data_IF_784079636610
#
_entry.id   IF_784079636610
#
_cell.length_a   1.000
_cell.length_b   1.000
_cell.length_c   1.000
_cell.angle_alpha   90.00
_cell.angle_beta   90.00
_cell.angle_gamma   90.00
#
_symmetry.space_group_name_H-M   'P 1'
#
loop_
_entity.id
_entity.type
_entity.pdbx_description
1 polymer ?
#
# COMPACT_ATOMS: atom_id res chain seq x y z
N UNK A 1 -10.08 -36.89 -7.55
CA UNK A 1 -9.79 -35.68 -8.18
C UNK A 1 -8.22 -35.83 -8.29
N UNK A 2 -7.87 -35.73 -9.59
CA UNK A 2 -7.07 -35.56 -9.86
C UNK A 2 -5.79 -34.23 -9.92
N UNK A 3 -5.25 -34.29 -9.17
CA UNK A 3 -4.24 -32.53 -9.28
C UNK A 3 -3.58 -32.21 -10.68
N UNK A 4 -4.23 -31.57 -11.24
CA UNK A 4 -3.70 -30.96 -12.70
C UNK A 4 -3.20 -29.56 -11.62
N UNK A 5 -1.73 -29.88 -11.27
CA UNK A 5 -0.61 -28.88 -10.85
C UNK A 5 -0.38 -28.60 -12.35
N UNK A 6 -0.89 -27.62 -12.83
CA UNK A 6 -0.31 -26.89 -13.94
C UNK A 6 1.41 -26.02 -13.66
N UNK A 7 2.43 -26.82 -13.87
CA UNK A 7 3.61 -26.47 -13.60
C UNK A 7 3.45 -25.35 -14.38
N UNK A 8 3.56 -24.03 -13.89
CA UNK A 8 3.77 -22.92 -14.58
C UNK A 8 4.99 -22.68 -14.85
N UNK A 9 5.42 -21.79 -16.06
CA UNK A 9 6.51 -21.16 -16.39
C UNK A 9 7.27 -20.55 -14.97
N UNK A 10 8.54 -20.51 -15.06
CA UNK A 10 9.24 -19.71 -14.08
C UNK A 10 9.38 -18.50 -13.97
N UNK A 11 9.11 -17.92 -15.52
CA UNK A 11 8.92 -16.27 -15.72
C UNK A 11 7.26 -15.72 -15.70
N UNK A 12 6.65 -17.02 -15.69
CA UNK A 12 4.94 -16.39 -15.06
C UNK A 12 4.74 -15.82 -14.07
N UNK A 13 5.33 -15.76 -12.82
CA UNK A 13 5.06 -15.11 -11.40
C UNK A 13 5.96 -13.66 -11.82
N UNK A 14 7.10 -13.91 -12.24
CA UNK A 14 7.87 -12.64 -12.29
C UNK A 14 7.10 -11.39 -13.37
N UNK A 15 6.76 -11.76 -14.71
CA UNK A 15 5.86 -11.60 -15.44
C UNK A 15 5.35 -10.33 -14.92
N UNK A 16 3.98 -11.30 -13.62
CA UNK A 16 3.27 -10.63 -13.42
C UNK A 16 3.43 -9.61 -12.41
N UNK A 17 4.19 -9.60 -11.88
CA UNK A 17 4.56 -8.91 -10.51
C UNK A 17 5.36 -8.10 -11.03
N UNK A 18 6.19 -7.50 -12.47
CA UNK A 18 6.59 -6.56 -13.29
C UNK A 18 5.21 -5.73 -13.70
N UNK A 19 4.60 -6.42 -14.49
CA UNK A 19 3.61 -5.84 -15.57
C UNK A 19 2.44 -5.02 -13.78
N UNK A 20 2.44 -5.59 -13.00
CA UNK A 20 1.67 -5.19 -11.56
C UNK A 20 2.47 -4.15 -11.62
N UNK A 21 3.68 -3.84 -11.37
CA UNK A 21 4.25 -2.90 -10.57
C UNK A 21 4.38 -1.84 -11.36
N UNK A 22 4.49 -1.81 -13.05
CA UNK A 22 4.62 -1.14 -14.11
C UNK A 22 2.86 -0.53 -13.82
N UNK A 23 1.96 -1.25 -13.66
CA UNK A 23 0.89 -0.48 -13.45
C UNK A 23 0.55 0.07 -12.62
N UNK A 24 0.96 0.07 -11.45
CA UNK A 24 0.70 0.93 -10.51
C UNK A 24 1.52 2.35 -10.63
N UNK A 25 2.24 2.17 -11.43
CA UNK A 25 3.04 3.58 -11.58
C UNK A 25 2.16 4.25 -12.90
N UNK A 26 1.77 3.73 -13.72
CA UNK A 26 0.55 4.12 -15.10
C UNK A 26 -0.90 4.40 -14.34
N UNK A 27 -1.18 4.09 -12.96
CA UNK A 27 -2.73 4.42 -12.37
C UNK A 27 -1.91 5.78 -11.29
N UNK A 28 -1.01 6.05 -11.13
CA UNK A 28 -0.23 7.75 -10.84
C UNK A 28 -0.68 8.36 -11.26
N UNK A 29 -0.15 8.00 -12.58
CA UNK A 29 -0.20 9.23 -13.86
C UNK A 29 -2.12 9.22 -13.92
N UNK A 30 -2.63 8.37 -13.99
CA UNK A 30 -4.31 8.07 -14.31
C UNK A 30 -4.70 8.70 -13.08
N UNK A 31 -4.13 8.36 -11.76
CA UNK A 31 -4.82 9.67 -10.51
C UNK A 31 -5.02 10.47 -10.32
N UNK A 32 -3.80 11.45 -11.02
CA UNK A 32 -3.55 12.84 -10.74
C UNK A 32 -4.75 13.41 -11.56
N UNK A 33 -4.74 13.48 -12.73
CA UNK A 33 -5.85 14.21 -13.35
C UNK A 33 -7.31 13.58 -13.19
N UNK A 34 -7.69 12.85 -11.98
CA UNK A 34 -9.00 12.35 -11.50
C UNK A 34 -8.99 13.25 -10.21
N UNK A 35 -7.81 13.19 -9.38
CA UNK A 35 -8.09 13.98 -8.15
C UNK A 35 -8.35 15.58 -8.31
N UNK A 36 -7.82 16.16 -9.42
CA UNK A 36 -7.23 17.32 -9.50
C UNK A 36 -8.83 18.29 -9.57
N UNK A 37 -10.16 17.77 -10.13
CA UNK A 37 -11.36 18.28 -9.40
C UNK A 37 -11.92 18.43 -8.28
N UNK A 38 -11.38 17.59 -7.12
CA UNK A 38 -11.41 17.85 -5.84
C UNK A 38 -10.60 19.38 -5.51
N UNK A 39 -9.42 19.80 -6.12
CA UNK A 39 -8.78 20.71 -5.40
C UNK A 39 -9.49 21.82 -6.15
N UNK A 40 -9.92 21.93 -7.30
CA UNK A 40 -10.49 22.71 -7.81
C UNK A 40 -12.32 22.95 -7.17
N UNK A 41 -12.53 22.38 -6.72
CA UNK A 41 -14.15 22.47 -6.05
C UNK A 41 -13.59 23.38 -4.40
N UNK A 42 -12.69 22.78 -3.95
CA UNK A 42 -12.94 23.41 -2.49
C UNK A 42 -10.98 24.04 -1.73
N UNK A 43 -10.92 25.15 -2.89
CA UNK A 43 -9.70 25.42 -2.66
C UNK A 43 -9.48 26.29 -1.30
N UNK A 44 -10.29 26.51 -0.38
CA UNK A 44 -9.87 26.77 1.07
C UNK A 44 -10.29 26.05 2.29
N UNK A 45 -10.47 24.53 1.80
CA UNK A 45 -10.64 23.13 2.82
C UNK A 45 -9.02 23.60 2.96
N UNK A 46 -9.20 22.53 4.64
CA UNK A 46 -7.94 22.64 5.37
C UNK A 46 -7.66 21.38 5.04
N UNK A 47 -8.43 20.34 4.42
CA UNK A 47 -7.81 19.04 4.41
C UNK A 47 -7.85 18.67 2.60
N UNK A 48 -6.50 17.49 2.84
CA UNK A 48 -5.96 17.54 1.21
C UNK A 48 -6.92 16.07 1.04
N UNK A 49 -8.30 16.56 0.64
CA UNK A 49 -9.10 15.32 0.45
C UNK A 49 -8.45 15.24 -1.44
N UNK A 50 -7.88 15.90 -2.09
CA UNK A 50 -6.84 15.95 -3.21
C UNK A 50 -6.06 14.31 -2.83
N UNK A 51 -5.52 14.32 -2.15
CA UNK A 51 -4.71 13.43 -1.83
C UNK A 51 -5.18 11.70 -1.29
N UNK A 52 -5.93 11.90 -0.55
CA UNK A 52 -7.33 10.74 -0.71
C UNK A 52 -7.28 10.39 -1.70
N UNK A 53 -7.66 11.15 -2.30
CA UNK A 53 -8.87 10.38 -3.73
C UNK A 53 -8.10 10.22 -4.34
N UNK A 54 -6.78 11.08 -4.69
CA UNK A 54 -5.18 10.32 -5.25
C UNK A 54 -4.64 8.76 -4.72
N UNK A 55 -4.14 8.69 -3.64
CA UNK A 55 -4.15 7.52 -3.09
C UNK A 55 -5.18 6.71 -3.00
N UNK A 56 -6.69 6.65 -2.88
CA UNK A 56 -7.74 5.78 -3.28
C UNK A 56 -7.74 5.33 -4.42
N UNK A 57 -7.99 6.49 -5.33
CA UNK A 57 -8.04 6.06 -7.18
C UNK A 57 -6.43 5.00 -7.44
N UNK A 58 -5.83 5.28 -7.06
CA UNK A 58 -4.33 4.79 -7.21
C UNK A 58 -4.17 3.42 -6.37
N UNK A 59 -4.57 2.99 -5.74
CA UNK A 59 -4.48 1.67 -4.76
C UNK A 59 -5.65 0.70 -5.28
N UNK A 60 -6.90 2.03 -5.65
CA UNK A 60 -8.18 0.57 -6.15
C UNK A 60 -7.80 0.26 -7.66
N UNK A 61 -7.29 1.17 -8.60
CA UNK A 61 -6.72 0.67 -10.11
C UNK A 61 -5.67 -0.12 -9.95
N UNK A 62 -4.59 -0.51 -9.37
CA UNK A 62 -3.57 -1.18 -8.74
C UNK A 62 -4.04 -2.20 -8.95
N UNK A 63 -4.84 -2.54 -7.50
CA UNK A 63 -5.45 -4.01 -7.49
C UNK A 63 -6.18 -4.87 -8.61
N UNK A 64 -7.32 -3.49 -9.14
CA UNK A 64 -7.86 -3.89 -10.40
C UNK A 64 -7.23 -4.43 -11.60
N UNK A 65 -5.85 -3.48 -12.10
CA UNK A 65 -4.84 -3.84 -13.00
C UNK A 65 -4.34 -5.16 -12.30
N UNK A 66 -3.38 -5.14 -11.41
CA UNK A 66 -2.85 -6.67 -10.65
C UNK A 66 -3.62 -7.87 -10.57
N UNK A 67 -4.87 -7.54 -10.54
CA UNK A 67 -5.76 -8.60 -10.76
C UNK A 67 -6.61 -9.22 -11.90
N UNK A 68 -6.60 -8.04 -13.43
CA UNK A 68 -7.03 -8.26 -14.46
C UNK A 68 -5.27 -8.90 -15.38
N UNK A 69 -4.50 -8.46 -15.03
CA UNK A 69 -3.20 -8.79 -15.29
C UNK A 69 -2.65 -10.19 -15.31
N UNK A 70 -3.26 -10.79 -13.75
CA UNK A 70 -3.23 -11.76 -13.14
C UNK A 70 -3.72 -12.94 -13.85
N UNK A 71 -5.47 -12.45 -14.18
CA UNK A 71 -5.94 -13.16 -14.79
C UNK A 71 -5.45 -13.55 -16.31
N UNK A 72 -5.19 -12.72 -16.98
CA UNK A 72 -4.47 -12.67 -18.29
C UNK A 72 -3.34 -14.00 -18.06
N UNK A 73 -2.78 -13.82 -17.14
CA UNK A 73 -1.22 -15.14 -17.45
C UNK A 73 -1.95 -16.29 -17.03
N UNK A 74 -2.66 -16.29 -15.87
CA UNK A 74 -2.93 -17.46 -14.73
C UNK A 74 -4.41 -17.88 -15.34
N UNK A 75 -5.24 -17.38 -16.03
CA UNK A 75 -6.84 -18.02 -16.17
C UNK A 75 -7.22 -18.24 -14.85
N UNK A 76 -7.92 -19.50 -15.16
CA UNK A 76 -8.96 -20.00 -14.22
C UNK A 76 -7.83 -20.02 -12.50
N UNK A 77 -6.47 -20.23 -12.59
CA UNK A 77 -5.79 -20.31 -11.41
C UNK A 77 -5.75 -19.18 -10.75
N UNK A 78 -6.28 -17.79 -11.10
CA UNK A 78 -6.43 -16.32 -10.36
C UNK A 78 -7.83 -16.70 -9.94
N UNK A 79 -7.45 -16.70 -8.10
CA UNK A 79 -8.89 -16.78 -7.34
C UNK A 79 -9.04 -15.59 -6.42
N UNK A 80 -10.21 -14.84 -6.39
CA UNK A 80 -10.07 -13.79 -5.64
C UNK A 80 -11.95 -14.23 -4.86
N UNK A 81 -11.61 -13.93 -3.52
CA UNK A 81 -12.68 -14.07 -2.48
C UNK A 81 -12.85 -12.49 -1.86
N UNK A 82 -14.07 -12.30 -1.78
CA UNK A 82 -14.64 -10.74 -1.13
C UNK A 82 -13.59 -10.67 0.70
N UNK A 83 -13.06 -11.90 1.20
CA UNK A 83 -12.46 -11.95 1.96
C UNK A 83 -11.23 -11.25 1.95
N UNK A 84 -10.56 -11.57 0.76
CA UNK A 84 -8.85 -11.56 -0.10
C UNK A 84 -8.85 -9.35 0.01
N UNK A 85 -10.19 -9.12 0.19
CA UNK A 85 -9.71 -7.57 -0.21
C UNK A 85 -9.89 -6.51 0.82
N UNK A 86 -10.74 -7.66 2.44
CA UNK A 86 -10.09 -6.45 3.19
C UNK A 86 -9.34 -5.96 3.92
N UNK A 87 -8.14 -7.17 4.01
CA UNK A 87 -6.71 -6.56 4.45
C UNK A 87 -6.26 -5.51 3.68
N UNK A 88 -6.38 -5.69 2.22
CA UNK A 88 -5.57 -4.56 1.45
C UNK A 88 -6.18 -3.36 1.29
N UNK A 89 -7.35 -3.17 1.87
CA UNK A 89 -8.90 -2.41 1.77
C UNK A 89 -8.27 -1.74 3.09
N UNK A 90 -8.01 -2.60 4.52
CA UNK A 90 -7.70 -1.97 5.42
C UNK A 90 -6.13 -0.80 5.37
N UNK A 91 -5.42 -1.32 4.87
CA UNK A 91 -3.98 -0.93 4.26
C UNK A 91 -4.38 0.42 3.53
N UNK A 92 -5.25 0.55 2.40
CA UNK A 92 -5.20 1.89 1.80
C UNK A 92 -6.02 2.49 2.88
N UNK A 93 -6.92 2.41 3.53
CA UNK A 93 -7.51 3.38 4.07
C UNK A 93 -6.67 4.08 5.43
N UNK A 94 -5.85 3.17 5.92
CA UNK A 94 -4.46 3.72 6.27
C UNK A 94 -3.52 4.68 5.92
N UNK A 95 -3.62 4.21 4.63
CA UNK A 95 -1.81 4.94 4.06
C UNK A 95 -3.33 6.11 3.62
N UNK A 96 -4.34 6.44 3.74
CA UNK A 96 -5.20 7.37 3.00
C UNK A 96 -5.24 8.40 4.57
N UNK A 97 -5.64 7.47 5.92
CA UNK A 97 -5.72 8.67 7.00
C UNK A 97 -4.20 9.09 7.09
N UNK A 98 -3.20 8.42 7.26
CA UNK A 98 -1.67 9.24 7.58
C UNK A 98 -1.12 10.18 6.71
N UNK A 99 -1.59 9.74 5.26
CA UNK A 99 -1.65 11.24 4.41
C UNK A 99 -2.15 12.37 4.95
N UNK A 100 -3.20 12.22 5.41
CA UNK A 100 -4.14 13.20 5.72
C UNK A 100 -3.35 14.02 7.22
N UNK A 101 -3.49 13.08 7.92
CA UNK A 101 -3.04 13.32 9.33
C UNK A 101 -1.60 13.99 8.77
N UNK A 102 -0.65 13.49 8.24
CA UNK A 102 0.53 14.11 8.50
C UNK A 102 0.62 15.35 7.29
N UNK A 103 -0.09 15.49 6.53
CA UNK A 103 -0.72 16.86 5.79
C UNK A 103 -1.16 18.08 7.03
N UNK A 104 -1.63 17.71 7.82
CA UNK A 104 -2.75 18.63 9.28
C UNK A 104 -1.59 19.03 9.63
N UNK A 105 -1.32 17.84 10.26
CA UNK A 105 0.03 17.96 11.47
C UNK A 105 1.34 18.89 10.76
N UNK A 106 1.69 18.67 9.64
CA UNK A 106 2.63 19.90 9.01
C UNK A 106 2.27 21.09 8.84
N UNK A 107 0.62 21.21 8.21
CA UNK A 107 0.22 22.34 8.19
C UNK A 107 0.47 23.48 9.62
N UNK A 108 -0.14 22.81 10.70
CA UNK A 108 0.09 22.98 11.97
C UNK A 108 1.42 23.37 12.11
N UNK A 109 1.85 22.79 11.90
CA UNK A 109 3.58 22.82 12.63
C UNK A 109 4.02 24.06 11.82
N UNK A 110 3.86 24.13 10.53
CA UNK A 110 5.49 24.62 10.21
C UNK A 110 4.50 25.60 9.04
N UNK A 111 2.94 25.71 8.81
CA UNK A 111 2.31 26.61 8.37
C UNK A 111 1.56 26.24 6.76
N UNK A 112 2.98 25.22 6.16
CA UNK A 112 2.86 24.54 4.86
C UNK A 112 3.54 23.36 5.42
N UNK A 113 2.56 22.58 4.03
CA UNK A 113 3.09 20.88 4.00
C UNK A 113 4.85 20.96 3.00
N UNK A 114 5.76 20.48 3.72
CA UNK A 114 6.90 20.33 2.98
C UNK A 114 7.90 18.97 2.70
N UNK A 115 8.08 18.50 2.22
CA UNK A 115 9.01 17.30 2.11
C UNK A 115 10.08 17.05 2.94
N UNK A 116 10.56 18.18 2.72
CA UNK A 116 11.79 18.83 3.34
C UNK A 116 11.90 18.79 5.21
N UNK A 117 10.37 18.96 5.32
CA UNK A 117 10.03 19.08 7.30
C UNK A 117 9.46 17.66 7.58
N UNK A 118 8.79 16.97 7.05
CA UNK A 118 8.32 15.95 7.20
C UNK A 118 9.47 14.56 6.90
N UNK A 119 10.51 14.46 5.78
CA UNK A 119 11.43 13.70 5.52
C UNK A 119 11.10 12.53 4.93
N UNK A 120 11.35 11.28 5.60
CA UNK A 120 10.97 9.88 5.06
C UNK A 120 9.40 9.61 5.47
N UNK A 121 8.38 10.25 6.30
CA UNK A 121 7.43 10.16 6.47
C UNK A 121 7.02 10.38 5.25
N UNK A 122 7.10 11.38 4.18
CA UNK A 122 6.22 11.67 3.31
C UNK A 122 6.08 10.52 2.21
N UNK A 123 7.19 9.43 2.45
CA UNK A 123 7.09 8.04 1.66
C UNK A 123 5.79 6.98 2.09
N UNK A 124 5.48 7.43 3.41
CA UNK A 124 4.84 6.04 3.99
C UNK A 124 3.78 5.67 4.00
N UNK A 125 2.71 6.55 3.35
CA UNK A 125 1.37 5.98 3.18
C UNK A 125 1.42 5.44 1.42
N UNK A 126 2.84 5.77 0.46
CA UNK A 126 2.87 5.01 -0.59
C UNK A 126 3.69 4.15 0.05
N UNK A 127 4.50 3.40 0.39
CA UNK A 127 4.90 2.11 1.09
C UNK A 127 3.72 1.36 1.69
N UNK A 128 2.97 2.19 2.42
CA UNK A 128 1.63 0.73 3.11
C UNK A 128 0.95 0.34 2.08
N UNK A 129 0.61 1.48 0.90
CA UNK A 129 0.10 1.30 -0.53
C UNK A 129 0.73 -0.02 -0.98
N UNK A 130 2.14 0.14 -1.12
CA UNK A 130 2.93 -1.03 -1.80
C UNK A 130 2.74 -2.40 -1.13
N UNK A 131 2.81 -2.07 0.29
CA UNK A 131 2.56 -2.96 1.08
C UNK A 131 1.36 -3.82 1.07
N UNK A 132 0.02 -3.24 0.87
CA UNK A 132 -1.46 -3.38 0.47
C UNK A 132 -1.44 -4.54 -0.62
N UNK A 133 -0.96 -3.92 -1.92
CA UNK A 133 -1.12 -3.76 -3.17
C UNK A 133 0.44 -5.66 -3.25
N UNK A 134 1.11 -5.83 -3.26
CA UNK A 134 2.11 -6.89 -2.78
C UNK A 134 1.18 -8.19 -1.69
N UNK A 135 0.42 -7.56 -0.78
CA UNK A 135 -0.11 -8.30 0.14
C UNK A 135 -1.63 -9.14 -0.80
N UNK A 136 -2.27 -8.22 -1.44
CA UNK A 136 -3.51 -8.58 -2.18
C UNK A 136 -2.99 -9.74 -3.29
N UNK A 137 -1.63 -9.25 -3.94
CA UNK A 137 -0.90 -10.15 -4.84
C UNK A 137 -0.49 -11.57 -4.11
N UNK A 138 -0.24 -11.52 -3.19
CA UNK A 138 -0.33 -13.12 -2.05
C UNK A 138 -1.46 -13.50 -1.46
N UNK A 139 -2.67 -12.87 -1.45
CA UNK A 139 -3.79 -13.66 -1.28
C UNK A 139 -4.25 -14.22 -2.65
N UNK A 140 -4.35 -13.57 -3.69
CA UNK A 140 -4.79 -14.15 -4.78
C UNK A 140 -4.39 -14.80 -5.90
N UNK A 141 -2.66 -14.64 -5.66
CA UNK A 141 -1.54 -15.85 -6.31
C UNK A 141 -2.40 -17.37 -6.31
N UNK A 142 -2.17 -18.35 -7.55
CA UNK A 142 -1.94 -19.43 -7.36
C UNK A 142 -0.63 -20.09 -6.42
N UNK A 143 -0.71 -21.32 -6.10
CA UNK A 143 0.57 -21.53 -5.11
C UNK A 143 2.06 -21.47 -5.67
N UNK A 144 1.97 -22.12 -7.17
CA UNK A 144 3.68 -21.51 -7.58
C UNK A 144 3.78 -19.94 -8.13
N UNK A 145 3.02 -19.25 -7.76
CA UNK A 145 3.48 -17.51 -8.08
C UNK A 145 3.25 -16.68 -6.42
N UNK A 146 3.36 -17.46 -5.57
CA UNK A 146 3.34 -16.65 -4.43
C UNK A 146 4.90 -16.29 -4.17
N UNK A 147 5.94 -16.49 -4.42
CA UNK A 147 7.16 -15.96 -4.08
C UNK A 147 7.02 -14.17 -4.77
N UNK A 148 6.70 -13.51 -5.91
CA UNK A 148 7.36 -12.58 -6.32
C UNK A 148 6.67 -11.00 -5.56
N UNK A 149 4.89 -12.02 -5.33
CA UNK A 149 4.55 -10.64 -4.08
C UNK A 149 4.56 -10.83 -3.14
N UNK A 150 5.62 -11.75 -2.34
CA UNK A 150 5.40 -12.05 -1.23
C UNK A 150 7.05 -11.27 -0.50
N UNK A 151 7.66 -11.51 -1.61
CA UNK A 151 9.41 -10.14 -1.66
C UNK A 151 8.91 -8.78 -1.58
N UNK A 152 7.78 -8.67 -2.72
CA UNK A 152 7.01 -7.28 -2.51
C UNK A 152 6.36 -6.61 -1.34
N UNK A 153 5.97 -7.75 -0.22
CA UNK A 153 5.53 -7.56 1.18
C UNK A 153 6.66 -6.94 1.89
N UNK A 154 7.38 -8.57 1.78
CA UNK A 154 8.92 -8.21 2.89
C UNK A 154 9.37 -6.69 2.60
N UNK A 155 9.83 -6.15 1.07
CA UNK A 155 10.74 -5.60 0.55
C UNK A 155 9.93 -3.71 1.18
N UNK A 156 8.45 -3.72 0.90
CA UNK A 156 7.59 -2.99 1.98
C UNK A 156 7.80 -2.74 3.42
N UNK A 157 7.14 -3.99 3.74
CA UNK A 157 7.45 -3.65 5.43
C UNK A 157 8.87 -3.23 5.82
N UNK A 158 9.96 -3.61 5.50
CA UNK A 158 11.08 -3.41 5.91
C UNK A 158 11.52 -2.01 5.39
N UNK A 159 10.75 -0.95 4.16
CA UNK A 159 10.67 0.21 3.74
C UNK A 159 9.80 1.30 5.09
N UNK A 160 8.80 0.79 5.68
CA UNK A 160 8.08 1.03 6.48
C UNK A 160 8.64 0.93 7.88
N UNK A 161 9.29 -0.19 8.07
CA UNK A 161 9.87 -0.53 9.26
C UNK A 161 10.91 0.88 9.52
N UNK A 162 11.90 0.78 8.74
CA UNK A 162 12.53 2.00 8.24
C UNK A 162 12.35 3.13 8.56
N UNK A 163 11.07 3.59 8.18
CA UNK A 163 10.40 4.94 8.42
C UNK A 163 10.26 5.04 9.52
N UNK A 164 9.25 4.32 10.21
CA UNK A 164 8.85 4.07 11.52
C UNK A 164 10.30 3.89 12.48
N UNK A 165 11.31 3.51 12.54
CA UNK A 165 12.57 3.65 12.67
C UNK A 165 13.21 4.67 13.36
N UNK A 166 12.91 5.13 11.66
CA UNK A 166 13.69 6.80 11.84
C UNK A 166 13.01 7.92 12.76
N UNK A 167 11.86 7.57 13.27
CA UNK A 167 10.60 8.33 13.87
C UNK A 167 11.09 8.17 15.25
N UNK A 168 11.54 6.88 15.61
CA UNK A 168 11.85 6.49 16.71
C UNK A 168 12.69 7.51 18.10
N UNK A 169 13.84 8.47 17.40
CA UNK A 169 14.09 9.49 18.31
C UNK A 169 13.30 10.13 18.94
N UNK A 170 12.09 10.91 18.00
CA UNK A 170 11.18 12.06 18.09
C UNK A 170 10.45 11.34 19.18
N UNK A 171 10.40 10.56 19.07
CA UNK A 171 9.10 9.78 20.34
C UNK A 171 9.73 9.42 21.03
N UNK A 172 11.01 9.40 21.51
CA UNK A 172 11.97 9.61 22.64
C UNK A 172 11.97 10.61 23.68
N UNK A 173 11.76 12.25 22.57
CA UNK A 173 12.17 13.16 23.47
C UNK A 173 10.58 13.94 23.16
N UNK A 174 9.43 13.22 23.59
CA UNK A 174 8.21 13.32 24.05
C UNK A 174 7.10 13.85 22.61
N UNK A 175 5.93 13.23 22.73
CA UNK A 175 5.03 13.39 21.47
C UNK A 175 4.54 14.89 21.81
N UNK A 176 4.81 15.98 21.12
CA UNK A 176 3.90 17.21 21.37
C UNK A 176 2.13 16.82 21.34
N UNK A 177 1.57 17.02 22.63
CA UNK A 177 0.12 16.85 22.29
C UNK A 177 -0.53 16.91 21.04
N UNK A 178 -0.03 18.04 19.80
CA UNK A 178 -0.76 17.36 18.70
C UNK A 178 -0.45 16.71 17.64
N UNK A 179 0.60 15.63 18.12
CA UNK A 179 1.51 14.76 17.19
C UNK A 179 1.00 13.06 17.52
N UNK A 180 0.35 13.32 18.43
CA UNK A 180 -0.43 11.76 18.89
C UNK A 180 -1.21 11.05 18.03
N UNK A 181 -1.81 11.81 17.00
CA UNK A 181 -2.65 10.55 15.84
C UNK A 181 -1.28 10.37 15.26
N UNK A 182 -0.82 10.73 14.56
CA UNK A 182 0.07 10.75 13.76
C UNK A 182 0.83 9.73 13.98
N UNK A 183 1.41 10.27 15.07
CA UNK A 183 2.82 8.48 15.89
C UNK A 183 1.82 7.27 15.83
N UNK A 184 0.39 7.41 16.30
CA UNK A 184 -0.50 6.26 16.45
C UNK A 184 -1.06 5.75 15.21
N UNK A 185 -1.16 6.35 14.38
CA UNK A 185 -0.99 6.09 12.62
C UNK A 185 0.13 5.60 12.33
N UNK A 186 1.42 6.23 12.61
CA UNK A 186 2.79 4.97 12.09
C UNK A 186 3.20 3.73 13.02
N UNK A 187 1.96 3.93 14.15
CA UNK A 187 2.66 2.63 14.71
C UNK A 187 1.66 1.53 14.30
N UNK A 188 0.36 1.71 13.77
CA UNK A 188 -0.35 0.99 13.13
C UNK A 188 0.06 1.00 11.48
N UNK A 189 0.85 1.54 11.22
CA UNK A 189 1.10 1.10 9.98
C UNK A 189 2.63 -0.01 9.55
N UNK A 190 3.24 0.11 11.26
CA UNK A 190 4.35 -1.13 11.45
C UNK A 190 3.30 -2.17 11.79
N UNK A 191 2.12 -1.98 12.32
CA UNK A 191 1.79 -3.22 12.96
C UNK A 191 0.90 -4.21 11.74
N UNK A 192 0.40 -3.27 11.02
CA UNK A 192 -0.48 -3.93 9.40
C UNK A 192 0.91 -4.45 8.92
N UNK A 193 1.73 -3.92 8.49
CA UNK A 193 2.63 -4.57 7.68
C UNK A 193 3.33 -5.79 8.39
N UNK A 194 3.59 -5.82 9.34
CA UNK A 194 4.17 -7.07 9.86
C UNK A 194 2.85 -8.47 9.94
N UNK A 195 1.65 -7.83 9.95
CA UNK A 195 0.83 -8.19 9.63
C UNK A 195 0.82 -9.14 8.36
N UNK A 196 0.89 -8.40 7.59
CA UNK A 196 1.08 -8.65 6.11
C UNK A 196 2.06 -9.58 6.00
N UNK A 197 3.01 -9.73 6.56
CA UNK A 197 4.58 -10.69 6.19
C UNK A 197 4.01 -11.87 6.97
N UNK A 198 3.73 -11.57 8.26
CA UNK A 198 3.69 -12.70 8.76
C UNK A 198 2.46 -13.85 8.53
N UNK A 199 1.07 -12.92 7.98
CA UNK A 199 0.03 -13.76 7.08
C UNK A 199 0.32 -14.56 5.95
N UNK A 200 1.40 -13.36 5.06
CA UNK A 200 2.01 -13.81 3.70
C UNK A 200 2.93 -14.92 4.13
N UNK A 201 3.63 -15.55 4.92
CA UNK A 201 4.49 -16.41 4.95
C UNK A 201 3.64 -17.43 5.75
N UNK A 202 2.73 -17.47 6.23
CA UNK A 202 1.90 -18.48 6.52
C UNK A 202 0.85 -18.96 5.37
N UNK A 203 0.73 -18.05 4.72
CA UNK A 203 -0.09 -18.58 3.60
C UNK A 203 0.77 -19.23 2.63
N UNK A 204 2.00 -18.76 2.49
CA UNK A 204 2.75 -19.65 1.59
C UNK A 204 3.50 -21.03 2.02
N UNK A 205 3.18 -20.70 3.05
CA UNK A 205 4.23 -22.58 3.95
C UNK A 205 2.25 -23.60 4.27
N UNK A 206 1.29 -22.66 4.20
CA UNK A 206 0.50 -23.64 4.20
C UNK A 206 -0.42 -24.17 2.82
N UNK A 207 0.58 -24.26 2.11
CA UNK A 207 -0.49 -24.12 0.48
C UNK A 207 0.65 -25.36 -0.20
#
# INVERSE_FOLDING_TARGET
MTSNERSFSSTAPWLWAGLSLVAWFVSLFVAVPLAAPVVGANPTETVRWDLAVLLGINGLLSMAAAFVIGRRIFGRGLTARAVDFVLPLIGLALAIAVELTLHEWARVHFGYYDWDFVGWTAGLSLMVVLCSLATFGVLVAPRGAVAPPLMGVGLAAMLVCLIVGSNVAGLRDGIAPESWPLAVEVGLSAMYVIGCVVGGVRRATAR
#
